data_IF_030312406436
#
_entry.id   IF_030312406436
#
_cell.length_a   1.000
_cell.length_b   1.000
_cell.length_c   1.000
_cell.angle_alpha   90.00
_cell.angle_beta   90.00
_cell.angle_gamma   90.00
#
_symmetry.space_group_name_H-M   'P 1'
#
loop_
_entity.id
_entity.type
_entity.pdbx_description
1 polymer ?
#
# COMPACT_ATOMS: atom_id res chain seq x y z
N UNK A 1 -7.18 6.28 8.81
CA UNK A 1 -6.01 5.27 9.44
C UNK A 1 -4.72 5.43 8.94
N UNK A 2 -3.82 5.88 8.92
CA UNK A 2 -2.56 5.81 8.28
C UNK A 2 -1.40 4.77 9.27
N UNK A 3 -0.72 3.76 8.66
CA UNK A 3 0.16 2.91 9.42
C UNK A 3 1.20 2.34 8.90
N UNK A 4 2.39 2.47 9.30
CA UNK A 4 3.51 2.12 8.66
C UNK A 4 3.87 0.33 8.83
N UNK A 5 3.92 -0.58 7.99
CA UNK A 5 4.61 -1.65 8.25
C UNK A 5 6.01 -2.43 7.82
N UNK A 6 6.44 -2.09 8.62
CA UNK A 6 7.98 -2.06 8.41
C UNK A 6 8.51 -4.04 7.76
N UNK A 7 9.40 -3.46 7.11
CA UNK A 7 10.01 -4.91 6.64
C UNK A 7 8.95 -6.32 5.91
N UNK A 8 8.04 -5.42 5.35
CA UNK A 8 7.38 -6.63 4.64
C UNK A 8 8.17 -7.45 3.65
N UNK A 9 8.90 -6.77 2.80
CA UNK A 9 10.02 -7.46 2.02
C UNK A 9 11.23 -7.35 2.99
N UNK A 10 12.01 -9.03 2.69
CA UNK A 10 13.56 -8.89 3.41
C UNK A 10 14.65 -8.37 2.40
N UNK A 11 15.84 -8.49 2.98
CA UNK A 11 16.83 -7.81 1.98
C UNK A 11 17.61 -8.79 0.84
N UNK A 12 16.90 -10.06 0.85
CA UNK A 12 17.39 -11.37 -0.35
C UNK A 12 16.50 -10.88 -1.24
N UNK A 13 15.01 -10.63 -1.16
CA UNK A 13 13.89 -10.21 -1.68
C UNK A 13 13.99 -9.07 -2.15
N UNK A 14 14.13 -8.25 -1.35
CA UNK A 14 14.63 -6.50 -1.79
C UNK A 14 15.98 -6.40 -3.21
N UNK A 15 17.17 -7.65 -3.02
CA UNK A 15 17.77 -7.59 -4.03
C UNK A 15 17.89 -8.02 -5.17
N UNK A 16 17.08 -9.32 -5.29
CA UNK A 16 15.73 -9.54 -6.22
C UNK A 16 15.17 -8.36 -6.64
N UNK A 17 14.64 -7.62 -6.31
CA UNK A 17 13.72 -6.58 -7.32
C UNK A 17 14.43 -5.48 -7.71
N UNK A 18 15.54 -5.33 -7.03
CA UNK A 18 16.30 -3.73 -7.57
C UNK A 18 16.94 -4.73 -8.81
N UNK A 19 17.79 -5.86 -9.17
CA UNK A 19 18.08 -6.25 -10.06
C UNK A 19 17.03 -6.89 -11.26
N UNK A 20 15.84 -7.26 -11.24
CA UNK A 20 14.69 -6.82 -12.13
C UNK A 20 14.56 -5.78 -12.61
N UNK A 21 14.12 -4.93 -11.65
CA UNK A 21 13.72 -3.66 -11.89
C UNK A 21 15.10 -2.54 -12.61
N UNK A 22 16.50 -3.04 -12.28
CA UNK A 22 17.27 -1.97 -13.21
C UNK A 22 18.01 -3.04 -14.31
N UNK A 23 17.00 -3.68 -14.83
CA UNK A 23 17.86 -4.88 -15.83
C UNK A 23 17.22 -4.00 -16.86
N UNK A 24 18.30 -4.28 -18.03
CA UNK A 24 17.44 -2.98 -19.06
C UNK A 24 16.79 -3.47 -19.99
N UNK A 25 16.15 -4.80 -19.98
CA UNK A 25 15.14 -5.23 -20.83
C UNK A 25 14.14 -4.97 -19.70
N UNK A 26 14.28 -4.41 -18.58
CA UNK A 26 12.85 -4.17 -17.70
C UNK A 26 11.70 -3.57 -18.24
N UNK A 27 10.57 -3.64 -18.71
CA UNK A 27 9.21 -2.80 -19.50
C UNK A 27 9.04 -1.88 -19.28
N UNK A 28 9.42 -0.94 -18.89
CA UNK A 28 8.95 0.32 -18.65
C UNK A 28 8.71 1.17 -19.64
N UNK A 29 6.90 1.58 -19.27
CA UNK A 29 6.30 2.79 -20.00
C UNK A 29 5.82 3.53 -19.28
N UNK A 30 5.39 4.75 -20.08
CA UNK A 30 5.04 5.80 -19.08
C UNK A 30 3.75 5.74 -18.35
N UNK A 31 4.53 6.14 -17.34
CA UNK A 31 3.37 5.77 -16.03
C UNK A 31 1.49 6.75 -16.48
N UNK A 32 1.72 7.39 -17.14
CA UNK A 32 0.47 8.26 -17.72
C UNK A 32 -1.04 7.28 -17.78
N UNK A 33 -0.29 5.87 -18.84
CA UNK A 33 -1.10 5.06 -19.27
C UNK A 33 -1.76 4.27 -18.55
N UNK A 34 -1.53 4.53 -17.20
CA UNK A 34 -2.65 3.70 -16.01
C UNK A 34 -3.61 4.93 -14.93
N UNK A 35 -3.23 6.20 -15.65
CA UNK A 35 -3.65 7.34 -14.60
C UNK A 35 -4.91 7.24 -14.86
N UNK A 36 -5.79 8.29 -13.90
CA UNK A 36 -7.55 8.50 -14.68
C UNK A 36 -7.51 9.85 -14.93
N UNK A 37 -8.29 10.28 -15.19
CA UNK A 37 -8.84 11.19 -16.44
C UNK A 37 -7.68 12.72 -15.75
N UNK A 38 -7.90 12.95 -14.49
CA UNK A 38 -7.23 13.64 -13.38
C UNK A 38 -6.02 13.62 -13.43
N UNK A 39 -5.43 13.07 -13.25
CA UNK A 39 -3.88 12.17 -12.86
C UNK A 39 -3.11 12.16 -14.06
N UNK A 40 -3.66 12.21 -15.24
CA UNK A 40 -2.84 12.24 -16.54
C UNK A 40 -2.40 13.32 -16.29
N UNK A 41 -3.13 14.40 -16.25
CA UNK A 41 -2.34 15.74 -16.41
C UNK A 41 -0.94 16.00 -15.26
N UNK A 42 -1.02 15.43 -14.31
CA UNK A 42 0.23 15.86 -13.39
C UNK A 42 0.86 14.72 -13.32
N UNK A 43 0.87 13.73 -13.55
CA UNK A 43 1.99 12.54 -13.88
C UNK A 43 2.96 12.04 -14.80
N UNK A 44 4.12 12.35 -14.09
CA UNK A 44 5.57 12.41 -14.69
C UNK A 44 5.88 11.20 -13.92
N UNK A 45 6.08 9.72 -14.90
CA UNK A 45 6.91 8.59 -13.75
C UNK A 45 6.54 7.66 -14.86
N UNK A 46 7.41 6.40 -14.82
CA UNK A 46 7.75 5.10 -15.33
C UNK A 46 6.93 4.48 -14.40
N UNK A 47 6.60 3.17 -15.29
CA UNK A 47 5.78 2.12 -14.48
C UNK A 47 6.35 1.32 -15.18
N UNK A 48 6.05 -0.50 -14.57
CA UNK A 48 6.15 -1.63 -15.29
C UNK A 48 5.43 -1.59 -16.13
N UNK A 49 4.77 -2.07 -17.28
CA UNK A 49 3.85 -2.55 -18.31
C UNK A 49 3.21 -3.61 -17.37
N UNK A 50 1.53 -3.13 -17.56
CA UNK A 50 1.14 -4.14 -16.36
C UNK A 50 0.52 -5.40 -17.49
N UNK A 51 0.77 -6.76 -16.11
CA UNK A 51 0.37 -7.80 -16.85
C UNK A 51 1.91 -8.15 -17.71
N UNK A 52 2.96 -7.58 -17.94
CA UNK A 52 3.87 -8.15 -18.38
C UNK A 52 4.37 -9.34 -16.93
N UNK A 53 5.54 -10.46 -17.69
CA UNK A 53 5.72 -11.28 -16.84
C UNK A 53 6.61 -10.76 -15.70
N UNK A 54 7.50 -10.45 -15.60
CA UNK A 54 8.30 -9.23 -14.70
C UNK A 54 7.47 -8.72 -13.53
N UNK A 55 5.82 -8.12 -13.69
CA UNK A 55 5.15 -7.09 -13.09
C UNK A 55 4.28 -8.27 -12.30
N UNK A 56 3.97 -9.69 -12.93
CA UNK A 56 3.36 -10.71 -12.12
C UNK A 56 4.21 -11.10 -11.45
N UNK A 57 5.45 -11.73 -11.58
CA UNK A 57 6.11 -12.46 -11.03
C UNK A 57 6.75 -11.66 -9.73
N UNK A 58 6.95 -10.11 -9.80
CA UNK A 58 7.56 -9.37 -8.50
C UNK A 58 6.15 -9.31 -7.87
N UNK A 59 4.82 -8.97 -8.26
CA UNK A 59 3.59 -8.72 -7.95
C UNK A 59 3.23 -9.83 -6.77
N UNK A 60 3.40 -11.38 -7.18
CA UNK A 60 2.99 -12.62 -6.39
C UNK A 60 4.27 -12.21 -5.45
N UNK A 61 5.48 -12.01 -5.50
CA UNK A 61 6.29 -12.12 -4.29
C UNK A 61 5.49 -11.15 -3.21
N UNK A 62 5.00 -9.56 -3.83
CA UNK A 62 4.07 -8.77 -2.55
C UNK A 62 3.31 -9.13 -2.10
N UNK A 63 1.98 -10.17 -3.03
CA UNK A 63 0.74 -10.85 -2.22
C UNK A 63 0.83 -11.96 -1.48
N UNK A 64 2.14 -12.62 -1.58
CA UNK A 64 2.62 -13.62 -0.56
C UNK A 64 3.18 -13.31 0.58
N UNK A 65 4.02 -12.17 0.67
CA UNK A 65 4.44 -11.32 1.99
C UNK A 65 3.16 -10.75 2.60
N UNK A 66 2.51 -10.21 2.27
CA UNK A 66 1.12 -9.00 2.75
C UNK A 66 0.17 -10.41 2.93
N UNK A 67 0.13 -11.70 2.71
CA UNK A 67 -1.03 -12.78 2.87
C UNK A 67 -0.61 -13.24 4.62
N UNK A 68 0.80 -12.91 4.90
CA UNK A 68 1.70 -13.85 6.48
C UNK A 68 2.02 -12.17 7.06
N UNK A 69 1.57 -11.24 6.73
CA UNK A 69 2.08 -10.09 7.40
C UNK A 69 0.67 -9.93 8.26
N UNK A 70 1.17 -10.27 9.69
CA UNK A 70 -0.15 -9.49 10.94
C UNK A 70 -0.62 -8.27 10.83
N UNK A 71 0.23 -7.69 11.02
CA UNK A 71 0.11 -6.01 10.82
C UNK A 71 -0.75 -5.80 9.42
N UNK A 72 -0.46 -5.67 8.33
CA UNK A 72 -1.79 -6.13 7.19
C UNK A 72 -2.24 -6.25 7.44
N UNK A 73 -2.72 -7.28 7.95
CA UNK A 73 -4.01 -8.30 7.58
C UNK A 73 -5.18 -7.67 8.90
N UNK A 74 -4.29 -7.48 10.19
CA UNK A 74 -4.82 -6.31 11.30
C UNK A 74 -5.48 -4.90 10.65
N UNK A 75 -4.53 -4.50 10.08
CA UNK A 75 -4.91 -3.35 9.75
C UNK A 75 -5.66 -2.84 8.36
N UNK A 76 -5.91 -3.64 7.29
CA UNK A 76 -6.50 -3.75 6.25
C UNK A 76 -7.45 -4.32 6.30
N UNK A 77 -7.90 -5.35 7.12
CA UNK A 77 -9.01 -6.40 6.54
C UNK A 77 -8.80 -6.59 5.40
N UNK A 78 -8.25 -7.65 4.70
CA UNK A 78 -8.31 -7.42 2.99
C UNK A 78 -9.43 -8.67 2.86
N UNK A 79 -10.28 -7.71 1.71
CA UNK A 79 -11.53 -8.94 1.01
C UNK A 79 -10.24 -9.08 -0.10
N UNK A 80 -10.14 -8.13 -0.94
CA UNK A 80 -9.08 -8.16 -2.67
C UNK A 80 -7.88 -7.05 -2.39
N UNK A 81 -6.92 -7.83 -3.13
CA UNK A 81 -5.74 -6.80 -3.25
C UNK A 81 -5.53 -6.62 -4.90
N UNK A 82 -5.67 -5.39 -5.36
CA UNK A 82 -5.13 -5.17 -6.81
C UNK A 82 -4.16 -5.84 -6.80
N UNK A 83 -3.83 -6.33 -8.24
CA UNK A 83 -2.30 -6.92 -8.59
C UNK A 83 -1.23 -5.68 -7.96
N UNK A 84 -0.40 -5.99 -7.52
CA UNK A 84 0.81 -4.87 -7.47
C UNK A 84 1.30 -4.21 -8.75
N UNK A 85 1.64 -2.88 -9.08
CA UNK A 85 2.10 -2.22 -10.05
C UNK A 85 3.60 -1.50 -9.52
N UNK A 86 4.65 -1.22 -10.29
CA UNK A 86 5.59 -1.08 -10.16
C UNK A 86 5.93 0.64 -10.47
N UNK A 87 6.53 1.26 -9.87
CA UNK A 87 6.83 2.60 -10.51
C UNK A 87 8.29 3.20 -10.51
N UNK A 88 8.92 3.92 -11.06
CA UNK A 88 9.98 4.87 -10.87
C UNK A 88 9.82 6.05 -11.08
N UNK A 89 10.67 7.01 -10.56
CA UNK A 89 10.64 8.19 -10.39
C UNK A 89 11.94 8.82 -10.50
N UNK A 90 12.80 9.71 -11.96
CA UNK A 90 13.92 10.15 -11.38
C UNK A 90 13.87 11.81 -12.38
N UNK A 91 15.12 12.45 -12.33
CA UNK A 91 15.15 13.21 -13.21
C UNK A 91 13.92 14.44 -13.22
N UNK A 92 13.46 14.68 -12.31
CA UNK A 92 12.25 15.73 -11.80
C UNK A 92 10.67 15.73 -11.52
N UNK A 93 10.87 13.72 -12.39
CA UNK A 93 9.78 13.12 -12.48
C UNK A 93 8.74 12.94 -10.97
N UNK A 94 7.55 13.05 -11.29
CA UNK A 94 7.04 13.78 -9.87
C UNK A 94 5.25 13.22 -10.39
N UNK A 95 4.77 13.01 -9.03
CA UNK A 95 2.63 12.79 -9.20
C UNK A 95 1.71 14.28 -8.89
N UNK A 96 1.32 14.75 -9.28
CA UNK A 96 0.93 16.15 -8.50
C UNK A 96 -0.19 15.33 -7.80
N UNK A 97 -0.92 16.55 -7.15
CA UNK A 97 -1.79 16.09 -6.03
C UNK A 97 -2.97 15.32 -6.96
N UNK A 98 -3.47 14.13 -6.00
CA UNK A 98 -4.58 13.38 -6.68
C UNK A 98 -5.34 12.64 -5.25
N UNK A 99 -6.61 12.09 -5.85
CA UNK A 99 -7.18 11.07 -5.40
C UNK A 99 -6.97 9.88 -6.03
N UNK A 100 -6.86 9.02 -5.25
CA UNK A 100 -6.83 7.55 -5.99
C UNK A 100 -8.24 7.28 -6.96
N UNK A 101 -8.68 6.98 -8.10
CA UNK A 101 -9.86 6.00 -8.29
C UNK A 101 -10.50 4.96 -7.43
N UNK A 102 -11.74 4.96 -6.75
CA UNK A 102 -12.68 4.28 -6.05
C UNK A 102 -13.11 3.07 -6.72
N UNK A 103 -13.04 3.11 -7.91
CA UNK A 103 -13.29 1.39 -8.16
C UNK A 103 -12.30 1.02 -9.53
N UNK A 104 -12.06 0.22 -9.22
CA UNK A 104 -10.56 -0.37 -10.55
C UNK A 104 -11.55 -1.53 -11.18
N UNK A 105 -10.81 -2.27 -12.28
CA UNK A 105 -11.63 -3.17 -12.87
C UNK A 105 -9.94 -4.23 -13.40
N UNK A 106 -10.32 -5.34 -12.51
CA UNK A 106 -9.07 -6.42 -12.31
C UNK A 106 -8.96 -7.27 -13.67
N UNK A 107 -7.59 -7.31 -14.30
CA UNK A 107 -7.17 -7.43 -15.34
C UNK A 107 -7.75 -8.63 -15.74
N UNK A 108 -8.07 -8.91 -16.56
CA UNK A 108 -8.44 -10.28 -17.00
C UNK A 108 -9.61 -10.96 -16.79
N UNK A 109 -10.15 -10.28 -15.83
CA UNK A 109 -11.50 -10.86 -15.03
C UNK A 109 -12.70 -9.90 -15.34
N UNK A 110 -12.91 -9.24 -16.05
CA UNK A 110 -14.02 -8.21 -15.49
C UNK A 110 -14.82 -7.39 -14.42
N UNK A 111 -13.90 -8.41 -13.22
CA UNK A 111 -14.66 -8.01 -12.19
C UNK A 111 -13.95 -6.90 -11.54
N UNK A 112 -14.57 -5.72 -10.89
CA UNK A 112 -14.59 -4.90 -9.80
C UNK A 112 -14.18 -4.79 -8.89
N UNK A 113 -12.87 -4.02 -8.40
CA UNK A 113 -12.62 -3.80 -7.18
C UNK A 113 -12.90 -2.58 -6.37
N UNK A 114 -13.41 -1.98 -5.41
CA UNK A 114 -13.29 -1.27 -4.55
C UNK A 114 -12.22 -0.62 -3.79
N UNK A 115 -11.50 0.49 -4.29
CA UNK A 115 -10.59 0.68 -3.36
C UNK A 115 -10.33 1.80 -2.21
N UNK A 116 -10.68 1.17 -1.08
CA UNK A 116 -10.78 1.78 0.32
C UNK A 116 -9.22 1.91 0.95
N UNK A 117 -8.22 1.60 0.64
CA UNK A 117 -6.71 1.86 1.08
C UNK A 117 -6.05 1.63 -0.13
N UNK A 118 -4.99 2.56 0.15
CA UNK A 118 -3.84 2.67 -1.08
C UNK A 118 -2.65 1.97 0.06
N UNK A 119 -1.87 1.38 -0.81
CA UNK A 119 -0.64 1.35 -0.21
C UNK A 119 0.85 1.27 -1.01
N UNK A 120 2.07 1.72 -0.48
CA UNK A 120 3.57 2.23 -0.83
C UNK A 120 4.04 1.15 -0.27
N UNK A 121 4.79 0.93 -0.90
CA UNK A 121 5.94 -0.48 -0.47
C UNK A 121 7.31 0.40 -0.98
N UNK A 122 8.32 0.64 -0.44
CA UNK A 122 9.11 1.44 -0.81
C UNK A 122 10.58 0.20 -1.08
N UNK A 123 11.16 0.39 -2.37
CA UNK A 123 11.71 -0.34 -2.52
C UNK A 123 13.23 0.26 -2.81
N UNK A 124 13.60 1.17 -2.72
CA UNK A 124 14.59 2.48 -2.77
C UNK A 124 14.83 2.93 -1.37
N UNK A 125 16.02 2.36 -0.92
CA UNK A 125 16.72 3.33 0.10
C UNK A 125 16.72 4.54 0.11
N UNK A 126 16.19 5.50 1.28
CA UNK A 126 15.40 6.95 1.34
C UNK A 126 16.98 7.79 1.01
N UNK A 127 17.70 7.40 1.13
CA UNK A 127 19.07 8.10 1.03
C UNK A 127 19.59 8.38 -0.37
N UNK A 128 19.31 7.04 -1.38
CA UNK A 128 19.85 6.74 -2.51
C UNK A 128 19.21 7.81 -3.90
N UNK A 129 18.35 8.61 -2.94
CA UNK A 129 17.51 9.59 -3.62
C UNK A 129 17.28 11.03 -2.82
N UNK A 130 16.81 12.26 -3.41
CA UNK A 130 16.42 13.20 -2.96
C UNK A 130 15.32 13.65 -3.84
N UNK A 131 14.62 14.37 -2.27
CA UNK A 131 13.30 14.87 -3.12
C UNK A 131 12.24 13.15 -2.69
N UNK A 132 10.95 12.90 -4.08
CA UNK A 132 10.50 11.79 -4.12
C UNK A 132 9.62 11.15 -2.74
N UNK A 133 9.35 12.35 -1.83
CA UNK A 133 8.40 11.93 -0.20
C UNK A 133 7.10 11.72 -1.02
N UNK A 134 6.49 10.83 -0.36
CA UNK A 134 4.94 10.63 -0.72
C UNK A 134 4.24 11.26 0.60
N UNK A 135 3.39 12.77 -0.22
CA UNK A 135 2.88 13.37 1.40
C UNK A 135 1.22 12.95 1.11
N UNK A 136 0.84 13.29 2.21
CA UNK A 136 -0.51 12.66 2.48
C UNK A 136 -1.22 13.65 3.11
N UNK A 137 -2.30 14.22 2.65
CA UNK A 137 -3.27 15.38 3.29
C UNK A 137 -3.89 14.59 4.07
N UNK A 138 -4.71 14.42 5.37
CA UNK A 138 -4.99 14.44 6.28
C UNK A 138 -6.24 15.67 7.11
N UNK A 139 -6.71 14.93 7.63
CA UNK A 139 -7.15 16.13 8.99
C UNK A 139 -6.84 16.83 9.80
N UNK A 140 -6.12 16.33 10.20
CA UNK A 140 -4.62 17.21 11.17
C UNK A 140 -3.44 17.47 10.47
N UNK A 141 -3.29 17.88 9.07
CA UNK A 141 -2.10 17.70 8.39
C UNK A 141 -1.32 17.25 7.24
N UNK A 142 -0.77 17.45 6.47
CA UNK A 142 -0.04 16.67 5.49
C UNK A 142 1.55 16.00 6.24
N UNK A 143 1.19 14.67 6.08
CA UNK A 143 2.21 13.27 6.39
C UNK A 143 3.42 13.43 5.62
N UNK A 144 4.51 13.70 5.70
CA UNK A 144 5.70 12.97 4.83
C UNK A 144 6.09 12.11 5.11
N UNK A 145 6.23 11.10 3.90
CA UNK A 145 6.51 9.69 4.77
C UNK A 145 7.82 9.37 3.09
N UNK A 146 8.84 8.93 3.71
CA UNK A 146 9.68 8.41 2.88
C UNK A 146 10.31 7.36 3.64
N UNK A 147 10.29 6.00 3.68
CA UNK A 147 10.39 4.91 4.61
C UNK A 147 12.18 3.81 4.03
N UNK A 148 12.50 3.65 4.67
CA UNK A 148 13.29 2.49 4.25
C UNK A 148 12.79 1.54 3.24
N UNK A 149 13.89 0.98 2.39
CA UNK A 149 13.46 0.20 1.10
C UNK A 149 12.92 -1.47 2.11
N UNK A 150 11.81 -2.01 1.75
CA UNK A 150 10.92 -3.14 2.16
C UNK A 150 10.02 -3.15 3.24
N UNK A 151 9.75 -1.63 3.29
CA UNK A 151 8.79 -0.86 4.10
C UNK A 151 7.71 -0.47 3.46
N UNK A 152 6.33 -1.19 4.04
CA UNK A 152 5.03 -0.42 3.25
C UNK A 152 4.49 0.51 4.08
N UNK A 153 3.70 1.45 3.73
CA UNK A 153 2.49 2.94 4.16
C UNK A 153 1.32 2.26 3.36
N UNK A 154 0.34 1.88 4.13
CA UNK A 154 -0.73 1.74 4.38
C UNK A 154 -2.11 2.98 4.89
N UNK A 155 -2.63 3.66 3.66
CA UNK A 155 -3.71 4.84 4.44
C UNK A 155 -5.29 4.73 3.39
N UNK A 156 -6.57 5.88 3.81
CA UNK A 156 -7.31 5.89 3.07
C UNK A 156 -7.02 6.35 1.71
N UNK A 157 -7.64 5.11 0.77
CA UNK A 157 -7.43 5.99 -0.75
C UNK A 157 -8.00 6.78 -1.42
N UNK A 158 -9.11 7.90 -0.15
CA UNK A 158 -9.66 8.87 -0.24
C UNK A 158 -8.95 10.36 0.12
N UNK A 159 -7.42 9.85 0.42
CA UNK A 159 -6.80 10.93 0.93
C UNK A 159 -6.08 11.60 -0.29
N UNK A 160 -5.83 12.92 -0.42
CA UNK A 160 -5.35 13.80 -1.22
C UNK A 160 -4.05 13.67 -0.99
N UNK A 161 -3.38 13.24 -2.11
CA UNK A 161 -1.50 13.24 -2.04
C UNK A 161 -0.69 13.29 -3.22
N UNK A 162 0.35 12.74 -3.17
CA UNK A 162 0.89 13.51 -3.99
C UNK A 162 2.72 13.02 -3.96
N UNK A 163 3.57 12.90 -4.85
CA UNK A 163 4.48 12.33 -5.08
C UNK A 163 5.69 13.86 -5.53
N UNK A 164 6.25 14.19 -4.25
CA UNK A 164 7.36 15.26 -5.13
C UNK A 164 8.27 15.00 -6.27
N UNK A 165 8.80 15.84 -6.87
CA UNK A 165 9.96 15.82 -7.48
C UNK A 165 10.86 14.76 -7.26
N UNK A 166 11.29 13.92 -7.69
CA UNK A 166 12.86 13.59 -7.63
C UNK A 166 13.94 13.83 -8.24
N UNK A 167 14.81 14.98 -7.54
CA UNK A 167 16.06 15.95 -7.97
C UNK A 167 17.23 15.11 -8.02
N UNK A 168 17.67 13.80 -7.54
CA UNK A 168 18.50 12.90 -7.74
C UNK A 168 18.31 11.76 -7.48
N UNK A 169 18.76 10.83 -7.78
CA UNK A 169 18.97 9.50 -7.87
C UNK A 169 17.56 8.94 -8.94
N UNK A 170 16.91 8.04 -8.29
CA UNK A 170 16.00 7.31 -8.60
C UNK A 170 14.67 6.20 -7.40
N UNK A 171 14.20 6.99 -7.22
CA UNK A 171 13.01 6.68 -6.32
C UNK A 171 12.06 5.20 -6.94
N UNK A 172 11.83 3.96 -6.70
CA UNK A 172 11.80 2.83 -7.11
C UNK A 172 9.98 2.70 -5.69
N UNK A 173 9.19 1.81 -6.31
CA UNK A 173 8.32 1.42 -5.49
C UNK A 173 7.14 0.59 -6.50
N UNK A 174 6.73 0.26 -5.04
CA UNK A 174 5.03 -1.05 -5.35
C UNK A 174 4.34 -0.33 -4.96
N UNK A 175 3.58 -0.16 -5.53
CA UNK A 175 1.78 0.38 -5.19
C UNK A 175 0.40 0.00 -5.27
N UNK A 176 -0.42 -0.33 -4.71
CA UNK A 176 -1.71 -1.27 -5.17
C UNK A 176 -2.55 -0.82 -4.16
N UNK A 177 -3.78 -0.99 -4.14
CA UNK A 177 -5.05 -1.11 -3.52
C UNK A 177 -5.78 -1.75 -2.87
N UNK A 178 -6.59 -1.41 -1.53
CA UNK A 178 -6.77 -3.16 -0.77
C UNK A 178 -8.72 -2.36 -1.06
N UNK A 179 -9.59 -3.48 -1.29
CA UNK A 179 -10.66 -3.74 -0.71
C UNK A 179 -10.78 -4.24 0.07
N UNK A 180 -11.05 -3.59 1.29
CA UNK A 180 -11.75 -3.77 2.85
C UNK A 180 -12.69 -4.42 2.91
N UNK A 181 -12.82 -5.93 3.92
CA UNK A 181 -14.10 -6.30 4.25
C UNK A 181 -14.70 -5.20 4.99
N UNK A 182 -14.27 -4.15 5.44
CA UNK A 182 -14.70 -3.56 6.55
C UNK A 182 -14.53 -1.95 5.45
N UNK A 183 -15.80 -1.21 4.71
CA UNK A 183 -15.82 0.20 4.26
C UNK A 183 -15.31 0.82 4.65
N UNK A 184 -15.69 1.18 5.94
CA UNK A 184 -15.58 2.45 6.40
C UNK A 184 -14.37 2.48 7.60
N UNK A 185 -13.37 3.62 7.21
CA UNK A 185 -12.48 4.15 7.83
C UNK A 185 -12.19 3.79 8.92
N UNK A 186 -13.48 4.69 9.69
CA UNK A 186 -13.39 5.27 11.19
C UNK A 186 -13.87 3.83 11.97
N UNK A 187 -14.55 2.78 11.05
CA UNK A 187 -14.53 1.08 11.68
C UNK A 187 -13.79 0.26 11.56
N UNK A 188 -12.67 0.50 10.68
CA UNK A 188 -11.21 0.04 10.63
C UNK A 188 -10.35 0.47 11.61
N UNK A 189 -10.62 1.91 11.78
CA UNK A 189 -9.54 2.11 12.82
C UNK A 189 -9.82 1.24 14.43
N UNK A 190 -11.29 1.82 14.59
CA UNK A 190 -11.90 0.70 15.68
C UNK A 190 -11.17 -0.86 15.78
N UNK A 191 -11.50 -1.52 14.82
CA UNK A 191 -11.45 -2.93 15.04
C UNK A 191 -9.64 -3.04 14.98
N UNK A 192 -8.89 -2.08 14.07
CA UNK A 192 -7.37 -2.07 14.65
C UNK A 192 -7.08 -1.93 15.62
N UNK A 193 -7.74 -0.38 16.48
CA UNK A 193 -6.95 -0.31 17.93
C UNK A 193 -7.69 -1.82 18.89
N UNK A 194 -8.70 -2.34 18.86
CA UNK A 194 -9.32 -3.06 19.68
C UNK A 194 -8.20 -4.48 19.57
N UNK A 195 -8.24 -4.83 18.66
CA UNK A 195 -7.22 -5.70 18.02
C UNK A 195 -6.10 -5.61 18.77
N UNK A 196 -5.27 -4.49 18.43
CA UNK A 196 -3.74 -3.95 19.34
C UNK A 196 -3.89 -4.04 20.82
N UNK A 197 -5.12 -3.74 21.29
CA UNK A 197 -5.36 -3.86 22.64
C UNK A 197 -5.50 -4.94 23.22
N UNK A 198 -6.15 -6.13 22.51
CA UNK A 198 -6.37 -7.70 22.84
C UNK A 198 -4.65 -8.02 22.86
N UNK A 199 -4.03 -7.78 21.35
CA UNK A 199 -2.87 -8.20 21.70
C UNK A 199 -1.78 -8.26 22.83
N UNK A 200 -2.13 -7.07 23.16
CA UNK A 200 -1.30 -6.37 24.26
C UNK A 200 -1.39 -7.38 25.39
N UNK A 201 -2.87 -7.37 26.28
CA UNK A 201 -3.19 -7.94 26.57
C UNK A 201 -2.83 -9.29 26.47
N UNK A 202 -2.95 -10.24 25.59
CA UNK A 202 -2.30 -11.52 25.52
C UNK A 202 -0.66 -11.48 25.91
N UNK A 203 -0.30 -10.85 25.27
CA UNK A 203 1.30 -11.07 25.60
C UNK A 203 1.97 -10.94 26.79
N UNK A 204 1.31 -9.95 28.01
CA UNK A 204 1.28 -9.56 29.21
C UNK A 204 0.25 -10.63 30.02
N UNK A 205 -0.08 -11.21 29.80
CA UNK A 205 -1.33 -12.57 30.27
C UNK A 205 -2.12 -12.14 31.18
N UNK A 206 -2.70 -10.71 30.84
CA UNK A 206 -4.14 -10.02 31.30
C UNK A 206 -4.87 -10.99 31.55
N UNK A 207 -5.82 -10.79 32.53
CA UNK A 207 -7.14 -11.04 32.14
C UNK A 207 -8.04 -12.07 31.54
N UNK A 208 -8.04 -13.28 31.82
CA UNK A 208 -7.96 -13.93 30.43
C UNK A 208 -10.17 -13.84 29.89
N UNK A 209 -10.77 -13.52 30.99
CA UNK A 209 -12.18 -13.42 31.10
C UNK A 209 -12.22 -12.42 30.33
N UNK A 210 -11.56 -10.74 30.21
CA UNK A 210 -11.42 -9.92 30.02
C UNK A 210 -11.24 -10.03 28.38
N UNK A 211 -10.10 -10.90 28.35
CA UNK A 211 -9.28 -10.93 26.95
C UNK A 211 -10.16 -12.14 26.09
N UNK A 212 -11.25 -13.03 26.44
CA UNK A 212 -12.19 -13.85 25.52
C UNK A 212 -13.34 -12.79 25.42
N UNK A 213 -14.02 -11.90 26.26
CA UNK A 213 -14.87 -10.62 26.00
C UNK A 213 -14.72 -9.66 24.55
N UNK A 214 -13.14 -9.49 25.11
CA UNK A 214 -13.42 -8.43 23.95
C UNK A 214 -12.88 -8.57 22.56
N UNK A 215 -12.44 -10.15 22.46
CA UNK A 215 -12.19 -10.84 21.29
C UNK A 215 -13.52 -11.46 21.05
N UNK A 216 -14.68 -11.58 21.60
CA UNK A 216 -16.25 -12.01 21.32
C UNK A 216 -16.31 -10.56 20.73
N UNK A 217 -16.52 -9.57 21.37
CA UNK A 217 -16.59 -7.83 20.68
C UNK A 217 -15.98 -7.57 19.12
N UNK A 218 -14.58 -7.83 19.27
CA UNK A 218 -13.83 -8.00 18.21
C UNK A 218 -14.61 -9.00 16.85
N UNK A 219 -14.61 -9.80 16.79
CA UNK A 219 -15.37 -10.94 16.14
C UNK A 219 -16.48 -10.67 16.02
N UNK A 220 -17.67 -9.85 16.64
CA UNK A 220 -19.06 -9.26 16.38
C UNK A 220 -19.39 -8.28 15.98
N UNK A 221 -18.24 -7.25 16.26
CA UNK A 221 -18.21 -6.05 15.53
C UNK A 221 -17.38 -6.27 13.51
N UNK A 222 -16.98 -6.96 13.24
CA UNK A 222 -16.35 -7.54 12.45
C UNK A 222 -17.43 -8.29 11.61
N UNK A 223 -18.28 -9.19 12.47
CA UNK A 223 -19.24 -9.71 11.24
C UNK A 223 -20.45 -8.50 10.87
N UNK A 224 -20.68 -7.49 11.87
CA UNK A 224 -21.75 -6.74 11.80
C UNK A 224 -21.60 -5.89 10.92
N UNK A 225 -20.00 -5.64 10.62
CA UNK A 225 -19.75 -4.28 9.67
C UNK A 225 -18.82 -4.97 8.41
N UNK A 226 -18.65 -5.97 8.51
CA UNK A 226 -18.05 -6.76 7.05
C UNK A 226 -19.21 -6.55 6.05
N UNK A 227 -18.39 -6.28 4.25
CA UNK A 227 -18.88 -6.49 3.31
C UNK A 227 -18.08 -7.21 2.07
N UNK A 228 -18.84 -8.66 2.21
CA UNK A 228 -18.00 -9.28 1.64
C UNK A 228 -18.57 -10.27 0.37
#
# INVERSE_FOLDING_TARGET
>A
MLVHIPNLLNNEQLGHFCDQLDAANAPWVDGRVTAGHQGIHVKQNQQLAEGSAMAIELGNIVLAALERHPLFISAALPNRVYPPMFNRYQGGMHFGSHVDGSIRLLPGTGQKIRTDLSATLFLAPPDSYDGGELLIEDTYGTQTVKLPAGDLILYPASSLHRVNPVTRGTRLACFFWVQSMVRDDGQRTLLFDLDNAIQRLTATNADEASRVKLTGCYHNLLRTWSDI
#
